data_IF_277394340930
#
_entry.id   IF_277394340930
#
_cell.length_a   1.000
_cell.length_b   1.000
_cell.length_c   1.000
_cell.angle_alpha   90.00
_cell.angle_beta   90.00
_cell.angle_gamma   90.00
#
_symmetry.space_group_name_H-M   'P 1'
#
loop_
_entity.id
_entity.type
_entity.pdbx_description
1 polymer ?
#
# COMPACT_ATOMS: atom_id res chain seq x y z
N UNK A 1 -20.76 -16.44 -19.84
CA UNK A 1 -20.44 -14.86 -19.84
C UNK A 1 -19.81 -14.42 -20.72
N UNK A 2 -20.11 -13.41 -21.12
CA UNK A 2 -19.52 -13.25 -22.90
C UNK A 2 -18.13 -12.81 -23.00
N UNK A 3 -17.48 -13.17 -23.55
CA UNK A 3 -15.40 -13.52 -23.60
C UNK A 3 -14.69 -12.23 -23.60
N UNK A 4 -15.82 -10.99 -24.24
CA UNK A 4 -15.11 -9.75 -24.26
C UNK A 4 -14.92 -9.12 -22.77
N UNK A 5 -16.51 -9.06 -21.76
CA UNK A 5 -16.33 -8.39 -20.63
C UNK A 5 -15.59 -9.49 -19.87
N UNK A 6 -14.96 -10.61 -19.88
CA UNK A 6 -13.68 -11.03 -19.22
C UNK A 6 -12.18 -11.02 -19.65
N UNK A 7 -12.28 -10.47 -21.10
CA UNK A 7 -10.92 -10.06 -21.73
C UNK A 7 -10.55 -8.61 -21.06
N UNK A 8 -12.11 -7.62 -21.25
CA UNK A 8 -11.61 -6.40 -20.56
C UNK A 8 -11.18 -5.90 -18.94
N UNK A 9 -11.86 -7.44 -17.90
CA UNK A 9 -11.80 -7.71 -16.76
C UNK A 9 -10.25 -7.93 -16.26
N UNK A 10 -10.03 -8.94 -16.67
CA UNK A 10 -8.56 -9.20 -16.89
C UNK A 10 -7.60 -8.48 -17.12
N UNK A 11 -7.81 -7.98 -18.12
CA UNK A 11 -6.50 -7.27 -18.35
C UNK A 11 -6.74 -5.82 -18.18
N UNK A 12 -7.62 -5.73 -17.21
CA UNK A 12 -8.29 -4.30 -16.23
C UNK A 12 -7.48 -4.50 -15.05
N UNK A 13 -7.52 -5.65 -14.29
CA UNK A 13 -7.17 -6.69 -13.37
C UNK A 13 -5.97 -6.37 -13.53
N UNK A 14 -4.83 -6.64 -14.05
CA UNK A 14 -3.66 -6.79 -14.57
C UNK A 14 -2.83 -5.68 -14.15
N UNK A 15 -3.45 -4.66 -15.02
CA UNK A 15 -2.95 -3.55 -15.16
C UNK A 15 -3.06 -2.43 -13.59
N UNK A 16 -4.46 -2.89 -13.13
CA UNK A 16 -4.61 -2.41 -11.33
C UNK A 16 -3.56 -2.98 -10.38
N UNK A 17 -3.06 -4.32 -11.21
CA UNK A 17 -1.93 -4.67 -9.53
C UNK A 17 -0.62 -4.24 -10.03
N UNK A 18 -0.62 -4.31 -11.02
CA UNK A 18 0.89 -3.75 -11.42
C UNK A 18 0.86 -2.11 -11.05
N UNK A 19 0.01 -0.96 -11.50
CA UNK A 19 0.48 -0.17 -10.84
C UNK A 19 0.10 0.01 -9.54
N UNK A 20 -0.67 -0.78 -8.94
CA UNK A 20 -0.51 -1.04 -7.30
C UNK A 20 0.55 -1.37 -6.34
N UNK A 21 1.24 -2.40 -6.95
CA UNK A 21 2.77 -3.08 -6.62
C UNK A 21 3.70 -2.32 -7.37
N UNK A 22 3.70 -1.56 -8.23
CA UNK A 22 4.47 0.17 -8.74
C UNK A 22 4.82 0.64 -7.48
N UNK A 23 3.31 1.34 -7.43
CA UNK A 23 3.28 2.65 -5.99
C UNK A 23 3.95 2.06 -4.86
N UNK A 24 3.11 1.10 -4.37
CA UNK A 24 3.51 0.16 -2.92
C UNK A 24 5.28 0.12 -3.14
N UNK A 25 5.86 0.03 -3.97
CA UNK A 25 7.14 -0.68 -3.98
C UNK A 25 8.08 0.70 -3.83
N UNK A 26 7.22 1.59 -4.37
CA UNK A 26 8.36 3.09 -4.61
C UNK A 26 7.96 3.43 -2.49
N UNK A 27 6.66 3.79 -2.45
CA UNK A 27 6.70 3.49 -1.00
C UNK A 27 7.34 2.77 -0.26
N UNK A 28 7.54 1.43 -0.18
CA UNK A 28 8.10 0.65 0.69
C UNK A 28 9.68 1.18 1.03
N UNK A 29 9.93 1.67 -0.20
CA UNK A 29 11.53 1.88 -1.09
C UNK A 29 12.18 2.73 0.44
N UNK A 30 11.07 4.11 0.03
CA UNK A 30 11.46 4.98 1.30
C UNK A 30 11.06 4.87 2.37
N UNK A 31 10.53 3.95 3.16
CA UNK A 31 10.27 3.12 4.62
C UNK A 31 11.20 2.23 4.78
N UNK A 32 12.03 1.52 3.98
CA UNK A 32 12.66 0.58 4.49
C UNK A 32 14.26 1.37 5.21
N UNK A 33 14.52 2.15 4.98
CA UNK A 33 15.48 2.84 5.78
C UNK A 33 15.65 3.57 7.08
N UNK A 34 14.11 4.27 7.41
CA UNK A 34 13.33 4.75 8.78
C UNK A 34 13.31 3.72 9.23
N UNK A 35 12.83 2.05 9.17
CA UNK A 35 12.61 1.25 9.68
C UNK A 35 13.86 0.80 9.99
N UNK A 36 14.61 0.42 9.73
CA UNK A 36 16.31 -0.32 9.67
C UNK A 36 17.00 0.79 10.75
N UNK A 37 16.95 1.96 10.23
CA UNK A 37 17.99 2.48 11.58
C UNK A 37 16.84 2.80 12.76
N UNK A 38 15.59 2.44 12.82
CA UNK A 38 14.95 2.21 14.47
C UNK A 38 15.28 1.01 14.92
N UNK A 39 15.40 0.06 14.15
CA UNK A 39 15.93 -1.37 14.47
C UNK A 39 16.97 -1.48 14.92
N UNK A 40 18.21 -1.13 14.10
CA UNK A 40 19.71 -0.76 14.94
C UNK A 40 19.83 0.28 16.03
N UNK A 41 19.03 1.12 15.41
CA UNK A 41 19.69 2.13 16.82
C UNK A 41 18.92 1.85 17.84
N UNK A 42 17.77 0.56 17.91
CA UNK A 42 17.33 0.01 19.06
C UNK A 42 18.37 -1.08 19.54
N UNK A 43 19.02 -1.64 18.71
CA UNK A 43 19.58 -2.63 19.16
C UNK A 43 18.98 -4.29 18.52
N UNK A 44 17.72 -4.16 18.28
CA UNK A 44 16.51 -4.83 18.06
C UNK A 44 16.32 -6.41 16.94
N UNK A 45 16.59 -7.07 17.00
CA UNK A 45 16.18 -8.30 15.98
C UNK A 45 15.95 -7.82 14.83
N UNK A 46 16.56 -8.09 13.47
CA UNK A 46 16.51 -7.64 12.05
C UNK A 46 15.21 -8.70 11.87
N UNK A 47 14.42 -9.29 12.87
CA UNK A 47 13.25 -10.28 12.53
C UNK A 47 11.75 -8.71 12.83
N UNK A 48 11.97 -8.43 13.74
CA UNK A 48 11.01 -7.01 13.87
C UNK A 48 11.31 -6.24 12.76
N UNK A 49 12.36 -5.98 12.56
CA UNK A 49 12.45 -5.26 10.87
C UNK A 49 10.77 -5.46 9.95
N UNK A 50 11.18 -6.94 9.39
CA UNK A 50 10.37 -7.68 8.49
C UNK A 50 9.50 -7.40 9.00
N UNK A 51 9.22 -7.72 10.44
CA UNK A 51 7.38 -7.53 10.89
C UNK A 51 6.99 -6.39 10.68
N UNK A 52 7.71 -5.04 10.68
CA UNK A 52 7.37 -3.52 10.86
C UNK A 52 7.14 -3.76 9.53
N UNK A 53 7.54 -3.93 8.67
CA UNK A 53 7.76 -3.87 6.91
C UNK A 53 6.03 -4.47 6.41
N UNK A 54 6.32 -6.06 7.20
CA UNK A 54 4.60 -6.30 6.62
C UNK A 54 3.48 -6.18 6.82
N UNK A 55 3.15 -5.37 8.35
CA UNK A 55 2.30 -4.99 8.86
C UNK A 55 2.09 -3.48 7.88
N UNK A 56 2.77 -2.96 7.48
CA UNK A 56 2.88 -1.45 6.65
C UNK A 56 2.24 -2.07 5.57
N UNK A 57 2.22 -2.93 4.86
CA UNK A 57 1.41 -3.31 3.59
C UNK A 57 0.26 -2.86 3.39
N UNK A 58 -0.66 -3.78 4.73
CA UNK A 58 -2.43 -3.04 4.83
C UNK A 58 -2.66 -1.71 4.29
N UNK A 59 -1.77 -1.17 5.78
CA UNK A 59 -1.58 0.62 5.06
C UNK A 59 -1.60 1.07 3.86
N UNK A 60 -0.75 1.01 3.35
CA UNK A 60 -0.26 1.21 2.05
C UNK A 60 -1.22 0.76 1.18
N UNK A 61 -1.65 -0.44 1.27
CA UNK A 61 -2.67 -0.95 0.08
C UNK A 61 -4.19 -0.25 0.32
N UNK A 62 -4.75 0.04 1.24
CA UNK A 62 -5.50 1.46 1.55
C UNK A 62 -5.25 2.57 0.83
N UNK A 63 -4.46 3.54 0.81
CA UNK A 63 -3.98 4.62 0.26
C UNK A 63 -3.73 3.95 -1.43
N UNK A 64 -3.20 3.15 -1.85
CA UNK A 64 -2.70 3.04 -3.00
C UNK A 64 -3.53 2.31 -4.10
N UNK A 65 -4.26 1.56 -3.46
CA UNK A 65 -5.46 0.85 -4.40
C UNK A 65 -6.20 1.94 -5.00
N UNK A 66 -7.21 2.93 -4.29
CA UNK A 66 -7.72 3.81 -5.33
C UNK A 66 -7.63 4.71 -6.62
N UNK A 67 -5.93 4.81 -5.95
CA UNK A 67 -4.97 5.44 -6.83
C UNK A 67 -4.77 4.60 -8.38
N UNK A 68 -4.75 2.97 -7.74
CA UNK A 68 -4.27 2.38 -8.89
C UNK A 68 -5.58 1.82 -9.55
N UNK A 69 -6.79 2.15 -8.97
CA UNK A 69 -7.97 1.57 -9.54
C UNK A 69 -8.13 2.74 -10.98
N UNK A 70 -8.00 4.14 -10.54
CA UNK A 70 -7.79 5.22 -11.38
C UNK A 70 -6.78 5.12 -12.13
N UNK A 71 -5.92 4.90 -12.11
CA UNK A 71 -4.59 4.92 -13.16
C UNK A 71 -5.12 3.65 -13.96
N UNK A 72 -5.48 2.37 -13.43
CA UNK A 72 -5.38 1.07 -14.26
C UNK A 72 -6.56 1.56 -15.27
N UNK A 73 -7.36 1.88 -14.82
CA UNK A 73 -8.66 2.62 -15.84
C UNK A 73 -8.69 3.50 -16.70
N UNK A 74 -7.58 3.87 -16.42
CA UNK A 74 -7.56 5.42 -17.40
C UNK A 74 -6.16 5.02 -18.37
N UNK A 75 -5.67 4.33 -17.76
CA UNK A 75 -3.99 3.76 -19.14
C UNK A 75 -5.38 2.33 -19.92
N UNK A 76 -5.78 1.46 -19.55
CA UNK A 76 -6.44 0.28 -19.85
C UNK A 76 -7.48 1.08 -21.08
N UNK A 77 -8.14 2.38 -20.54
CA UNK A 77 -9.10 2.85 -21.49
C UNK A 77 -8.29 3.66 -22.47
N UNK A 78 -7.20 3.98 -22.69
CA UNK A 78 -6.09 5.25 -23.35
C UNK A 78 -5.78 3.73 -24.47
N UNK A 79 -5.06 2.39 -23.59
CA UNK A 79 -4.60 1.33 -24.38
C UNK A 79 -5.50 1.15 -25.76
N UNK A 80 -6.88 0.49 -24.95
CA UNK A 80 -7.87 0.21 -26.42
C UNK A 80 -8.35 1.34 -27.00
N UNK A 81 -8.13 2.66 -26.73
CA UNK A 81 -8.08 3.59 -27.98
C UNK A 81 -6.78 4.05 -28.81
N UNK A 82 -5.76 3.72 -28.25
CA UNK A 82 -4.80 3.92 -29.49
C UNK A 82 -4.65 2.18 -30.02
N UNK A 83 -4.71 1.51 -29.16
CA UNK A 83 -4.65 0.03 -29.89
C UNK A 83 -6.21 0.00 -30.94
N UNK A 84 -6.97 0.82 -31.53
CA UNK A 84 -8.67 1.14 -31.88
C UNK A 84 -9.20 0.04 -31.92
N UNK A 85 -8.67 -0.88 -30.81
CA UNK A 85 -9.57 -1.33 -29.98
C UNK A 85 -11.40 -1.31 -29.64
N UNK A 86 -11.37 0.11 -29.04
CA UNK A 86 -12.41 0.55 -28.85
C UNK A 86 -13.39 1.10 -29.76
N UNK A 87 -12.64 1.37 -30.83
CA UNK A 87 -13.27 1.85 -32.11
C UNK A 87 -13.94 0.83 -32.82
N UNK A 88 -13.25 -0.47 -32.68
CA UNK A 88 -13.54 -1.85 -33.88
C UNK A 88 -14.56 -2.06 -33.05
N UNK A 89 -14.78 -2.12 -31.51
CA UNK A 89 -16.03 -2.53 -30.82
C UNK A 89 -17.08 -1.90 -31.04
N UNK A 90 -16.85 -0.61 -31.20
CA UNK A 90 -18.39 0.59 -31.55
C UNK A 90 -18.30 0.25 -33.16
N UNK A 91 -17.82 -0.02 -33.83
CA UNK A 91 -18.33 -0.29 -35.19
C UNK A 91 -18.81 -1.78 -34.99
N UNK A 92 -18.42 -2.78 -34.62
CA UNK A 92 -18.94 -3.96 -34.70
C UNK A 92 -20.74 -3.80 -33.54
N UNK A 93 -21.25 -2.67 -33.37
CA UNK A 93 -22.19 -2.05 -32.73
C UNK A 93 -22.50 -2.68 -31.29
N UNK A 94 -21.21 -2.97 -30.33
CA UNK A 94 -21.66 -2.76 -29.15
C UNK A 94 -21.69 -1.24 -28.50
N UNK A 95 -22.96 -1.30 -27.36
CA UNK A 95 -22.89 -0.20 -26.72
C UNK A 95 -22.05 0.11 -25.83
N UNK A 96 -22.10 1.49 -25.58
CA UNK A 96 -20.91 1.98 -24.54
C UNK A 96 -20.82 1.33 -23.03
N UNK A 97 -22.11 0.76 -22.56
CA UNK A 97 -22.63 0.12 -21.55
C UNK A 97 -22.10 -1.71 -21.63
N UNK A 98 -21.93 -2.09 -22.63
CA UNK A 98 -21.32 -3.36 -22.75
C UNK A 98 -19.68 -3.40 -22.35
N UNK A 99 -19.14 -2.25 -23.60
CA UNK A 99 -17.33 -2.00 -23.00
C UNK A 99 -17.71 -2.28 -21.12
N UNK A 100 -17.85 -0.62 -20.99
CA UNK A 100 -17.63 -0.66 -19.34
C UNK A 100 -18.27 -1.55 -18.27
N UNK A 101 -18.89 -2.12 -18.94
CA UNK A 101 -19.81 -3.14 -17.85
C UNK A 101 -18.47 -4.19 -17.14
N UNK A 102 -17.49 -4.41 -17.32
CA UNK A 102 -16.32 -5.20 -17.34
C UNK A 102 -15.47 -4.30 -15.99
N UNK A 103 -15.30 -3.61 -16.43
CA UNK A 103 -14.53 -2.22 -15.81
C UNK A 103 -15.28 -1.80 -14.41
N UNK A 104 -16.99 -1.47 -14.39
CA UNK A 104 -17.75 -0.92 -13.59
C UNK A 104 -17.82 -1.72 -12.73
N UNK A 105 -17.86 -3.11 -12.96
CA UNK A 105 -18.17 -4.79 -11.62
C UNK A 105 -17.04 -4.68 -11.28
N UNK A 106 -15.41 -4.55 -11.76
CA UNK A 106 -14.05 -4.88 -11.34
C UNK A 106 -14.20 -3.74 -9.84
N UNK A 107 -14.57 -2.36 -10.63
CA UNK A 107 -14.39 -1.21 -9.46
C UNK A 107 -15.32 -1.39 -8.39
N UNK A 108 -16.86 -2.02 -8.47
CA UNK A 108 -17.47 -2.23 -7.46
C UNK A 108 -16.88 -3.35 -6.30
N UNK A 109 -16.35 -4.64 -6.85
CA UNK A 109 -15.60 -5.42 -6.30
C UNK A 109 -14.38 -5.03 -5.37
N UNK A 110 -13.42 -4.29 -6.49
CA UNK A 110 -12.59 -3.57 -5.68
C UNK A 110 -12.75 -2.27 -4.48
N UNK A 111 -14.24 -1.74 -4.79
CA UNK A 111 -14.45 -0.77 -3.86
C UNK A 111 -15.35 -2.06 -2.37
N UNK A 112 -15.34 -2.62 -2.50
CA UNK A 112 -15.94 -3.50 -1.26
C UNK A 112 -14.77 -4.35 -0.58
N UNK A 113 -13.62 -4.80 -1.24
CA UNK A 113 -12.09 -5.33 -1.24
C UNK A 113 -11.51 -4.08 -0.31
N UNK A 114 -11.62 -2.48 -0.49
CA UNK A 114 -11.08 -1.63 -0.03
C UNK A 114 -11.97 -1.18 1.31
N UNK A 115 -13.13 -1.20 1.65
CA UNK A 115 -13.99 -0.90 2.26
C UNK A 115 -13.56 -1.84 3.50
N UNK A 116 -13.49 -3.42 2.98
CA UNK A 116 -13.39 -4.17 3.94
C UNK A 116 -12.03 -3.49 4.48
N UNK A 117 -10.95 -3.78 4.32
CA UNK A 117 -9.56 -3.54 4.18
C UNK A 117 -9.63 -1.99 4.92
N UNK A 118 -10.15 -1.28 5.07
CA UNK A 118 -10.13 0.33 5.48
C UNK A 118 -10.96 -0.18 6.95
N UNK A 119 -11.85 -1.35 6.81
CA UNK A 119 -13.10 -1.26 8.25
C UNK A 119 -12.49 -1.85 8.94
N UNK A 120 -11.40 -3.19 8.88
CA UNK A 120 -10.88 -4.19 9.74
C UNK A 120 -9.58 -4.57 9.89
N UNK A 121 -8.97 -4.51 8.32
CA UNK A 121 -7.30 -5.05 8.47
C UNK A 121 -6.44 -3.82 8.83
N UNK A 122 -6.79 -2.51 8.33
CA UNK A 122 -5.86 -1.48 8.23
C UNK A 122 -5.82 -0.87 9.64
N UNK A 123 -6.82 -0.71 10.92
CA UNK A 123 -7.24 0.05 11.85
C UNK A 123 -6.26 -1.49 13.10
N UNK A 124 -6.44 -2.75 12.84
CA UNK A 124 -5.47 -3.77 13.44
C UNK A 124 -4.06 -3.98 13.64
N UNK A 125 -3.76 -3.88 12.03
CA UNK A 125 -2.49 -3.53 11.43
C UNK A 125 -1.51 -2.31 12.15
N UNK A 126 -2.30 -1.33 12.50
CA UNK A 126 -1.80 -0.25 12.90
C UNK A 126 -1.44 -0.03 14.11
N UNK A 127 -2.40 -0.75 14.89
CA UNK A 127 -2.78 -0.94 16.57
C UNK A 127 -1.29 -1.70 16.67
N UNK A 128 -1.20 -2.74 16.00
CA UNK A 128 -0.01 -3.78 16.46
C UNK A 128 1.67 -3.05 15.88
N UNK A 129 1.65 -2.76 14.92
CA UNK A 129 2.68 -1.33 14.47
C UNK A 129 2.68 -0.54 15.72
N UNK A 130 1.64 -0.15 16.43
CA UNK A 130 2.43 1.10 17.88
C UNK A 130 2.68 0.57 18.68
N UNK A 131 2.36 -0.93 18.90
CA UNK A 131 2.34 -1.70 20.01
C UNK A 131 3.55 -2.40 19.56
N UNK A 132 4.68 -2.82 18.58
CA UNK A 132 5.59 -3.05 18.43
C UNK A 132 6.93 -2.00 18.54
N UNK A 133 5.98 -0.72 18.05
CA UNK A 133 7.08 0.28 18.20
C UNK A 133 7.25 1.06 19.96
N UNK A 134 6.39 0.94 21.00
CA UNK A 134 6.21 1.04 22.11
C UNK A 134 6.99 -0.06 23.08
N UNK A 135 7.11 -1.34 22.62
CA UNK A 135 7.92 -2.40 23.12
C UNK A 135 9.17 -2.58 22.53
N UNK A 136 9.61 -1.74 21.21
CA UNK A 136 11.04 -1.01 20.97
C UNK A 136 11.35 -0.33 21.69
N UNK A 137 10.48 0.62 22.40
CA UNK A 137 11.19 1.78 22.50
C UNK A 137 11.52 1.11 24.31
N UNK A 138 10.55 0.61 24.92
CA UNK A 138 10.35 0.20 26.52
C UNK A 138 11.27 -0.47 26.72
N UNK A 139 11.24 -1.80 25.89
CA UNK A 139 12.27 -2.90 26.22
C UNK A 139 13.95 -2.23 25.71
N UNK A 140 14.10 -1.73 25.02
CA UNK A 140 15.48 -0.89 24.47
C UNK A 140 15.93 -0.08 24.90
N UNK A 141 14.66 1.00 25.67
CA UNK A 141 14.96 2.14 26.02
C UNK A 141 15.97 2.33 27.29
N UNK A 142 16.96 1.18 27.57
CA UNK A 142 17.90 1.05 28.65
C UNK A 142 19.17 1.67 28.04
N UNK A 143 19.35 1.45 26.13
CA UNK A 143 20.02 2.87 25.40
C UNK A 143 19.56 4.12 25.12
N UNK A 144 18.27 4.59 25.58
CA UNK A 144 17.99 6.36 25.30
C UNK A 144 19.15 7.20 26.22
N UNK A 145 20.09 6.62 27.11
CA UNK A 145 20.96 6.99 28.00
C UNK A 145 22.56 6.57 26.67
N UNK A 146 22.33 7.56 25.80
CA UNK A 146 23.75 7.37 25.04
C UNK A 146 25.17 7.82 25.41
N UNK A 147 25.78 6.89 26.24
CA UNK A 147 27.32 7.08 26.61
C UNK A 147 28.24 8.02 26.04
N UNK A 148 27.96 9.19 26.42
CA UNK A 148 28.91 9.66 25.94
C UNK A 148 28.38 11.37 25.54
N UNK A 149 26.77 11.10 25.61
CA UNK A 149 26.25 12.11 24.71
C UNK A 149 25.01 12.49 26.23
N UNK A 150 25.40 13.94 26.27
CA UNK A 150 24.11 14.63 27.23
C UNK A 150 22.72 14.50 26.97
N UNK A 151 22.08 13.54 27.32
CA UNK A 151 20.41 12.92 27.24
C UNK A 151 19.64 14.47 28.18
N UNK A 152 19.03 15.07 28.15
CA UNK A 152 18.02 16.03 28.53
C UNK A 152 16.93 15.49 28.27
N UNK A 153 16.65 14.89 29.56
CA UNK A 153 15.00 14.20 29.69
C UNK A 153 14.26 15.00 29.98
N UNK A 154 13.99 16.43 30.46
CA UNK A 154 13.46 17.14 30.60
C UNK A 154 13.99 18.91 31.16
N UNK A 155 13.62 20.07 30.78
CA UNK A 155 13.93 21.27 30.60
C UNK A 155 14.52 21.53 31.81
N UNK A 156 15.07 20.62 33.13
CA UNK A 156 16.01 20.82 34.23
C UNK A 156 16.81 20.19 34.56
N UNK A 157 16.66 18.83 33.85
CA UNK A 157 17.74 17.41 34.09
C UNK A 157 18.44 17.03 32.84
N UNK A 158 20.47 17.51 33.46
CA UNK A 158 20.49 16.27 32.37
C UNK A 158 21.15 15.63 32.77
N UNK A 159 21.84 14.01 32.13
CA UNK A 159 21.83 12.96 32.85
C UNK A 159 23.24 12.72 31.68
N UNK A 160 24.16 12.48 32.22
CA UNK A 160 25.45 11.81 31.94
C UNK A 160 26.30 10.88 31.62
N UNK A 161 26.49 9.83 31.44
CA UNK A 161 26.89 8.50 31.71
C UNK A 161 28.19 8.08 30.96
#
# INVERSE_FOLDING_TARGET
>A
MNKLTQYTSMTLLTAIIFIALSLTLVVWLTQILRFLELVVDAGAPIGIFFELLLLTIPRFLTVVLPFATVGGVLFIFHKFLVDNELVVMRAAGLSPWQIIKGAVGLSIFLGLLMFFLSGWVAPMSYAKVQELKQTITNKYSTFLLREGVFNSLDNQTTIYI
#
